data_IF_496088914029
#
_entry.id   IF_496088914029
#
_cell.length_a   1.000
_cell.length_b   1.000
_cell.length_c   1.000
_cell.angle_alpha   90.00
_cell.angle_beta   90.00
_cell.angle_gamma   90.00
#
_symmetry.space_group_name_H-M   'P 1'
#
loop_
_entity.id
_entity.type
_entity.pdbx_description
1 polymer ?
#
# COMPACT_ATOMS: atom_id res chain seq x y z
N UNK A 1 7.41 -0.71 5.95
CA UNK A 1 6.63 -0.35 5.13
C UNK A 1 6.88 1.40 4.69
N UNK A 2 6.78 1.67 3.55
CA UNK A 2 6.64 3.22 2.60
C UNK A 2 5.20 3.73 2.48
N UNK A 3 4.46 2.80 2.30
CA UNK A 3 2.92 3.24 1.29
C UNK A 3 1.89 2.38 2.13
N UNK A 4 1.25 3.71 1.79
CA UNK A 4 -0.54 2.81 2.97
C UNK A 4 -1.49 3.52 1.17
N UNK A 5 -2.13 2.43 1.14
CA UNK A 5 -3.68 3.68 0.02
C UNK A 5 -4.59 4.35 1.13
N UNK A 6 -4.71 5.57 1.21
CA UNK A 6 -5.66 6.39 1.67
C UNK A 6 -6.43 7.03 1.17
N UNK A 7 -7.96 7.14 1.28
CA UNK A 7 -9.18 7.73 0.90
C UNK A 7 -9.61 8.43 1.83
N UNK A 8 -10.20 9.42 1.69
CA UNK A 8 -11.58 9.97 2.35
C UNK A 8 -12.89 9.24 2.52
N UNK A 9 -13.03 8.79 3.81
CA UNK A 9 -14.29 8.10 4.53
C UNK A 9 -15.17 8.10 3.93
N UNK A 10 -15.79 9.05 3.12
CA UNK A 10 -16.97 9.51 2.61
C UNK A 10 -16.98 8.69 1.06
N UNK A 11 -15.87 8.79 0.30
CA UNK A 11 -15.59 8.46 -1.04
C UNK A 11 -15.35 6.74 -0.39
N UNK A 12 -14.92 6.33 0.19
CA UNK A 12 -14.81 4.71 0.39
C UNK A 12 -15.98 4.11 0.95
N UNK A 13 -16.87 4.79 1.76
CA UNK A 13 -18.09 4.70 1.81
C UNK A 13 -19.09 4.45 0.76
N UNK A 14 -19.36 5.72 0.19
CA UNK A 14 -20.11 6.14 -1.27
C UNK A 14 -20.04 5.09 -2.48
N UNK A 15 -18.49 4.77 -2.25
CA UNK A 15 -17.58 4.07 -3.61
C UNK A 15 -17.24 2.63 -3.40
N UNK A 16 -18.14 1.80 -2.84
CA UNK A 16 -17.07 0.79 -2.16
C UNK A 16 -16.32 -0.30 -3.63
N UNK A 17 -17.10 -0.20 -4.52
CA UNK A 17 -16.65 -1.30 -5.90
C UNK A 17 -15.65 -0.20 -6.15
N UNK A 18 -15.59 1.37 -6.41
CA UNK A 18 -14.41 1.61 -6.77
C UNK A 18 -13.07 1.40 -6.24
N UNK A 19 -13.57 1.83 -4.96
CA UNK A 19 -12.43 1.59 -4.08
C UNK A 19 -11.74 0.11 -4.04
N UNK A 20 -12.33 -0.96 -4.29
CA UNK A 20 -12.22 -2.41 -4.30
C UNK A 20 -11.02 -2.67 -5.78
N UNK A 21 -11.66 -1.95 -7.03
CA UNK A 21 -11.10 -2.09 -8.24
C UNK A 21 -9.85 -1.38 -7.70
N UNK A 22 -9.88 0.39 -7.71
CA UNK A 22 -8.49 0.70 -7.11
C UNK A 22 -7.39 -0.13 -6.41
N UNK A 23 -7.84 -0.79 -5.19
CA UNK A 23 -6.54 -1.50 -4.75
C UNK A 23 -6.39 -3.01 -5.53
N UNK A 24 -7.38 -3.29 -6.24
CA UNK A 24 -7.05 -4.64 -7.08
C UNK A 24 -6.22 -3.94 -7.89
N UNK A 25 -5.41 -2.56 -8.15
CA UNK A 25 -5.14 -2.91 -9.58
C UNK A 25 -4.11 -2.73 -9.25
N UNK A 26 -3.34 -1.98 -7.42
CA UNK A 26 -2.39 -1.94 -6.99
C UNK A 26 -1.42 -2.78 -6.61
N UNK A 27 -2.59 -4.22 -6.32
CA UNK A 27 -1.88 -5.44 -5.98
C UNK A 27 -1.70 -6.05 -7.37
N UNK A 28 -2.05 -6.18 -7.95
CA UNK A 28 -1.43 -6.62 -9.36
C UNK A 28 -0.46 -5.94 -10.33
N UNK A 29 -0.27 -4.71 -9.16
CA UNK A 29 0.99 -3.54 -10.27
C UNK A 29 1.97 -4.47 -9.28
N UNK A 30 1.85 -4.91 -7.88
CA UNK A 30 2.54 -5.45 -6.87
C UNK A 30 3.26 -6.62 -7.40
N UNK A 31 2.52 -7.43 -8.48
CA UNK A 31 2.67 -8.77 -8.65
C UNK A 31 3.35 -8.80 -9.98
N UNK A 32 3.37 -7.52 -10.89
CA UNK A 32 3.81 -7.58 -12.05
C UNK A 32 5.41 -6.91 -11.49
N UNK A 33 5.28 -6.04 -10.42
CA UNK A 33 6.53 -5.56 -10.21
C UNK A 33 7.64 -6.83 -9.78
N UNK A 34 7.10 -7.69 -8.70
CA UNK A 34 8.03 -9.02 -8.35
C UNK A 34 8.15 -9.75 -9.27
N UNK A 35 7.19 -10.53 -10.55
CA UNK A 35 7.86 -11.30 -11.36
C UNK A 35 8.68 -10.16 -12.51
N UNK A 36 8.60 -9.25 -12.81
CA UNK A 36 9.59 -8.79 -13.73
C UNK A 36 9.81 -7.00 -13.47
N UNK A 37 10.62 -6.80 -12.94
CA UNK A 37 11.22 -5.55 -12.32
C UNK A 37 11.54 -4.69 -13.35
N UNK A 38 12.94 -5.63 -14.33
CA UNK A 38 12.96 -5.23 -15.28
C UNK A 38 11.89 -4.10 -16.38
N UNK A 39 10.69 -4.87 -16.57
CA UNK A 39 9.78 -4.42 -17.36
C UNK A 39 9.06 -3.31 -16.36
N UNK A 40 9.09 -3.37 -15.42
CA UNK A 40 8.16 -2.19 -14.74
C UNK A 40 8.48 -1.37 -14.34
N UNK A 41 10.51 -1.03 -14.35
CA UNK A 41 11.16 0.31 -14.26
C UNK A 41 11.42 0.28 -15.73
N UNK A 42 11.24 0.16 -16.60
CA UNK A 42 11.13 0.95 -17.80
C UNK A 42 10.06 1.73 -18.41
N UNK A 43 8.95 1.11 -17.81
CA UNK A 43 7.37 1.49 -18.04
C UNK A 43 7.34 2.91 -17.30
N UNK A 44 8.08 2.74 -15.93
CA UNK A 44 8.21 3.54 -15.09
C UNK A 44 9.20 5.04 -15.65
N UNK A 45 10.44 4.84 -16.36
CA UNK A 45 11.63 5.87 -16.38
C UNK A 45 10.79 6.28 -17.93
N UNK A 46 9.87 5.61 -19.09
CA UNK A 46 9.24 5.89 -20.20
C UNK A 46 8.02 6.74 -20.02
N UNK A 47 7.95 6.83 -19.19
CA UNK A 47 6.64 8.25 -18.20
C UNK A 47 6.97 9.12 -17.37
N UNK A 48 8.35 9.30 -16.93
CA UNK A 48 9.17 10.17 -16.67
C UNK A 48 8.74 10.21 -15.05
N UNK A 49 8.57 9.17 -14.73
CA UNK A 49 7.95 8.76 -13.19
C UNK A 49 9.55 8.35 -12.52
N UNK A 50 10.63 7.68 -13.28
CA UNK A 50 11.66 7.61 -12.35
C UNK A 50 12.83 7.97 -13.09
N UNK A 51 13.87 8.64 -12.51
CA UNK A 51 15.50 9.01 -13.05
C UNK A 51 15.81 8.51 -12.98
N UNK A 52 16.76 7.51 -13.84
CA UNK A 52 18.04 6.38 -13.81
C UNK A 52 17.31 5.09 -13.28
N UNK A 53 17.72 4.64 -14.07
CA UNK A 53 17.03 2.51 -14.75
C UNK A 53 17.84 1.90 -13.23
N UNK A 54 19.15 1.99 -13.15
CA UNK A 54 19.41 1.31 -12.24
C UNK A 54 19.47 1.49 -11.39
N UNK A 55 19.34 2.62 -10.36
CA UNK A 55 18.45 2.85 -9.22
C UNK A 55 17.01 2.76 -8.63
N UNK A 56 16.62 2.67 -9.70
CA UNK A 56 15.08 2.53 -9.83
C UNK A 56 14.66 0.78 -9.85
N UNK A 57 15.41 -0.44 -10.60
CA UNK A 57 15.86 -1.48 -10.50
C UNK A 57 16.23 -1.82 -9.30
N UNK A 58 17.44 -1.31 -8.93
CA UNK A 58 17.92 -1.92 -7.45
C UNK A 58 16.94 -1.89 -6.71
N UNK A 59 16.09 -0.46 -6.76
CA UNK A 59 14.80 -0.36 -5.35
C UNK A 59 13.74 -1.31 -5.05
N UNK A 60 13.49 -1.49 -7.04
CA UNK A 60 12.12 -2.61 -7.73
C UNK A 60 12.80 -3.87 -6.99
N UNK A 61 13.89 -4.44 -6.84
CA UNK A 61 14.36 -5.55 -6.03
C UNK A 61 14.33 -6.03 -4.83
N UNK A 62 14.97 -5.05 -4.40
CA UNK A 62 15.06 -4.89 -2.77
C UNK A 62 13.73 -4.78 -2.02
N UNK A 63 12.57 -3.75 -2.67
CA UNK A 63 11.21 -4.08 -2.24
C UNK A 63 10.44 -4.97 -2.26
N UNK A 64 9.63 -6.11 -0.94
CA UNK A 64 9.47 -7.18 -1.05
C UNK A 64 7.97 -7.18 -1.82
N UNK A 65 7.58 -6.68 -3.16
CA UNK A 65 6.59 -6.70 -3.60
C UNK A 65 5.46 -7.99 -3.51
N UNK A 66 6.68 -9.13 -3.52
CA UNK A 66 6.04 -10.31 -3.73
C UNK A 66 5.25 -11.06 -2.41
N UNK A 67 5.70 -9.83 -1.31
CA UNK A 67 5.28 -10.52 0.14
C UNK A 67 4.09 -9.43 0.70
N UNK A 68 3.31 -8.98 0.01
CA UNK A 68 2.37 -8.31 -0.05
C UNK A 68 1.06 -8.51 1.06
N UNK A 69 0.42 -10.22 0.84
CA UNK A 69 -0.15 -11.00 1.60
C UNK A 69 -0.21 -11.14 3.03
N UNK A 70 1.44 -11.15 2.91
CA UNK A 70 2.07 -11.43 4.19
C UNK A 70 2.18 -9.97 5.35
N UNK A 71 2.03 -8.80 4.81
CA UNK A 71 2.29 -7.33 5.80
C UNK A 71 1.44 -7.25 6.66
N UNK A 72 1.81 -6.81 7.76
CA UNK A 72 1.04 -6.46 8.98
C UNK A 72 0.90 -4.76 8.35
N UNK A 73 -0.11 -4.58 7.95
CA UNK A 73 -0.48 -2.95 7.50
C UNK A 73 -1.21 -2.38 9.47
N UNK A 74 -1.58 -2.93 9.66
CA UNK A 74 -2.28 -2.51 11.06
C UNK A 74 -0.99 -2.10 12.37
N UNK A 75 -0.31 -3.16 12.72
CA UNK A 75 1.43 -3.30 12.83
C UNK A 75 2.01 -2.03 12.89
N UNK A 76 2.05 -1.33 11.39
CA UNK A 76 2.58 -0.23 10.85
C UNK A 76 1.85 1.03 11.18
N UNK A 77 0.62 1.24 11.21
CA UNK A 77 -0.80 1.74 11.48
C UNK A 77 -0.28 2.23 13.01
N UNK A 78 -0.57 1.25 14.00
CA UNK A 78 0.10 1.34 15.22
C UNK A 78 1.39 2.23 15.74
N UNK A 79 2.37 1.47 14.72
CA UNK A 79 3.67 2.04 15.50
C UNK A 79 3.90 3.74 14.95
N UNK A 80 3.55 4.05 13.62
CA UNK A 80 3.53 5.64 13.76
C UNK A 80 2.49 6.32 14.53
N UNK A 81 1.24 6.20 14.82
CA UNK A 81 0.34 6.54 15.45
C UNK A 81 1.14 7.04 16.89
N UNK A 82 1.78 5.84 17.38
CA UNK A 82 2.09 6.02 18.53
C UNK A 82 3.70 6.90 18.50
N UNK A 83 4.60 6.88 17.42
CA UNK A 83 5.28 7.80 17.75
C UNK A 83 5.25 9.37 17.35
N UNK A 84 3.89 9.63 16.27
CA UNK A 84 3.46 10.83 16.55
C UNK A 84 2.68 11.65 17.22
N UNK A 85 1.87 11.01 18.19
CA UNK A 85 1.57 11.31 19.56
C UNK A 85 2.95 11.13 20.51
N UNK A 86 3.87 10.70 21.00
CA UNK A 86 5.06 11.14 21.11
C UNK A 86 5.42 12.08 20.81
N UNK A 87 5.77 12.43 19.79
CA UNK A 87 6.32 13.40 19.41
C UNK A 87 5.05 14.63 19.46
N UNK A 88 3.99 15.00 19.76
CA UNK A 88 2.91 15.87 20.41
C UNK A 88 2.43 16.00 19.02
N UNK A 89 2.31 15.07 17.51
CA UNK A 89 1.65 15.73 16.70
C UNK A 89 0.12 15.42 16.65
N UNK A 90 -0.14 14.24 17.20
CA UNK A 90 -1.50 13.52 17.83
C UNK A 90 -1.78 13.73 18.62
N UNK A 91 -3.14 13.58 19.20
CA UNK A 91 -3.54 13.51 20.52
C UNK A 91 -4.03 12.75 20.57
N UNK A 92 -4.52 11.79 18.93
CA UNK A 92 -5.25 10.55 19.50
C UNK A 92 -4.54 9.67 19.65
N UNK A 93 -5.23 8.15 20.15
CA UNK A 93 -4.56 7.11 20.66
C UNK A 93 -4.34 6.12 19.44
N UNK A 94 -3.44 5.47 19.22
CA UNK A 94 -3.17 4.37 18.13
C UNK A 94 -4.52 3.63 17.95
N UNK A 95 -5.27 3.22 19.35
CA UNK A 95 -5.93 2.43 19.19
C UNK A 95 -7.96 3.11 18.08
N UNK A 96 -7.39 4.44 18.99
CA UNK A 96 -9.10 5.10 18.02
C UNK A 96 -8.55 5.28 16.50
N UNK A 97 -6.77 5.33 16.29
CA UNK A 97 -6.86 5.84 14.94
C UNK A 97 -7.16 4.50 14.23
N UNK A 98 -7.22 3.37 14.64
CA UNK A 98 -7.36 1.91 14.04
C UNK A 98 -8.54 1.65 13.64
N UNK A 99 -9.52 1.85 14.87
CA UNK A 99 -10.87 1.73 14.66
C UNK A 99 -11.46 2.71 13.76
N UNK A 100 -11.21 3.97 13.77
CA UNK A 100 -11.71 4.95 13.26
C UNK A 100 -11.20 5.54 11.55
N UNK A 101 -10.27 4.95 11.29
CA UNK A 101 -9.47 5.54 10.24
C UNK A 101 -8.91 4.56 9.84
N UNK A 102 -8.94 3.26 9.76
CA UNK A 102 -8.23 1.61 8.89
C UNK A 102 -9.76 1.09 8.48
N UNK A 103 -9.64 0.20 7.14
CA UNK A 103 -10.84 0.02 6.47
C UNK A 103 -9.98 -1.64 6.10
N UNK A 104 -9.74 -3.16 6.43
CA UNK A 104 -9.40 -3.49 5.48
C UNK A 104 -10.42 -5.05 4.59
N UNK A 105 -11.51 -4.61 4.88
CA UNK A 105 -12.29 -5.67 4.33
C UNK A 105 -11.78 -5.77 3.03
N UNK A 106 -11.56 -4.55 1.98
CA UNK A 106 -11.16 -4.72 0.73
C UNK A 106 -10.13 -5.40 0.50
N UNK A 107 -8.76 -5.87 1.23
CA UNK A 107 -7.82 -6.12 0.93
C UNK A 107 -7.76 -7.43 1.44
N UNK A 108 -8.81 -7.92 3.07
CA UNK A 108 -8.97 -8.97 3.23
C UNK A 108 -10.09 -10.15 2.04
N UNK A 109 -11.07 -9.65 1.40
CA UNK A 109 -11.54 -9.99 0.09
C UNK A 109 -10.28 -9.95 -0.75
N UNK A 110 -9.77 -9.14 -1.09
CA UNK A 110 -8.74 -9.74 -2.43
C UNK A 110 -7.54 -10.62 -1.94
N UNK A 111 -7.52 -10.75 -0.98
CA UNK A 111 -6.47 -11.79 -0.38
C UNK A 111 -7.08 -13.17 -0.60
N UNK A 112 -8.13 -13.28 -0.64
CA UNK A 112 -9.14 -14.70 -0.71
C UNK A 112 -9.42 -14.61 -2.87
N UNK A 113 -9.40 -13.76 -3.11
CA UNK A 113 -9.60 -13.61 -4.68
C UNK A 113 -8.23 -13.72 -5.35
N UNK A 114 -7.47 -13.00 -4.95
CA UNK A 114 -6.01 -13.39 -6.17
C UNK A 114 -5.24 -13.93 -5.15
N UNK A 115 -5.64 -15.38 -5.03
CA UNK A 115 -5.11 -16.52 -5.07
C UNK A 115 -4.38 -17.32 -6.30
N UNK A 116 -3.62 -16.66 -5.78
CA UNK A 116 -2.17 -17.07 -7.45
C UNK A 116 -1.75 -18.69 -7.15
#
# INVERSE_FOLDING_TARGET
MCCILAGSREFVRKNPVATKRALRAILKANEICAADPERAVRALVDRGYARGQDTALQLMRELPYARWRDYDTEATVRFYALRLREAGMITSTPQRIIAGSTDWRFVNELKRELKG
#
